data_IF_009082060926
#
_entry.id   IF_009082060926
#
_cell.length_a   1.000
_cell.length_b   1.000
_cell.length_c   1.000
_cell.angle_alpha   90.00
_cell.angle_beta   90.00
_cell.angle_gamma   90.00
#
_symmetry.space_group_name_H-M   'P 1'
#
loop_
_entity.id
_entity.type
_entity.pdbx_description
1 polymer ?
#
# COMPACT_ATOMS: atom_id res chain seq x y z
N UNK A 1 -1.21 20.77 -10.86
CA UNK A 1 0.15 20.33 -9.25
C UNK A 1 1.21 21.31 -10.86
N UNK A 2 1.70 21.94 -10.05
CA UNK A 2 2.83 23.29 -11.02
C UNK A 2 3.57 23.18 -10.16
N UNK A 3 4.79 22.95 -10.98
CA UNK A 3 6.29 22.73 -10.32
C UNK A 3 6.98 24.07 -11.45
N UNK A 4 6.31 25.37 -11.10
CA UNK A 4 8.02 26.08 -11.22
C UNK A 4 9.47 26.35 -11.41
N UNK A 5 9.96 27.08 -12.33
CA UNK A 5 11.62 26.95 -11.91
C UNK A 5 12.05 27.75 -11.00
N UNK A 6 12.81 27.66 -9.76
CA UNK A 6 13.75 28.48 -8.85
C UNK A 6 14.60 28.90 -9.94
N UNK A 7 15.13 30.20 -8.95
CA UNK A 7 16.29 31.00 -9.42
C UNK A 7 17.28 30.20 -9.40
N UNK A 8 18.24 30.08 -10.47
CA UNK A 8 19.03 29.44 -10.28
C UNK A 8 19.31 28.08 -10.34
N UNK A 9 18.22 27.50 -10.49
CA UNK A 9 18.16 26.04 -10.54
C UNK A 9 18.05 25.21 -12.29
N UNK A 10 18.94 24.39 -12.07
CA UNK A 10 18.96 23.40 -13.77
C UNK A 10 17.59 22.96 -13.70
N UNK A 11 17.26 22.88 -15.03
CA UNK A 11 16.25 22.06 -15.93
C UNK A 11 16.05 20.41 -14.81
N UNK A 12 17.23 19.54 -14.74
CA UNK A 12 17.19 18.29 -14.28
C UNK A 12 16.86 18.74 -12.42
N UNK A 13 17.59 19.39 -11.79
CA UNK A 13 17.01 19.62 -10.57
C UNK A 13 15.35 19.65 -9.91
N UNK A 14 14.62 20.93 -11.28
CA UNK A 14 13.24 21.07 -11.42
C UNK A 14 12.38 19.70 -11.36
N UNK A 15 12.71 18.74 -12.86
CA UNK A 15 12.19 17.89 -13.03
C UNK A 15 12.48 16.71 -11.78
N UNK A 16 13.56 16.65 -11.12
CA UNK A 16 13.16 15.75 -10.09
C UNK A 16 12.00 15.75 -9.09
N UNK A 17 12.04 17.64 -8.54
CA UNK A 17 11.05 18.31 -8.25
C UNK A 17 9.69 17.97 -8.47
N UNK A 18 9.09 17.62 -9.77
CA UNK A 18 8.38 17.50 -10.65
C UNK A 18 8.00 15.52 -10.07
N UNK A 19 9.17 15.45 -10.11
CA UNK A 19 8.71 13.54 -10.61
C UNK A 19 8.11 13.27 -8.68
N UNK A 20 9.27 14.02 -7.67
CA UNK A 20 8.68 13.70 -6.32
C UNK A 20 7.15 14.08 -5.91
N UNK A 21 6.66 15.25 -6.33
CA UNK A 21 5.88 15.88 -6.12
C UNK A 21 4.27 14.81 -6.89
N UNK A 22 5.04 14.79 -7.83
CA UNK A 22 3.90 13.25 -9.13
C UNK A 22 3.98 12.20 -8.07
N UNK A 23 5.17 11.91 -7.93
CA UNK A 23 5.35 10.49 -6.83
C UNK A 23 4.07 10.22 -5.39
N UNK A 24 4.29 11.74 -5.09
CA UNK A 24 3.79 12.08 -3.42
C UNK A 24 2.06 12.14 -3.64
N UNK A 25 1.54 12.93 -4.84
CA UNK A 25 0.65 13.12 -5.15
C UNK A 25 -0.75 11.73 -5.23
N UNK A 26 0.45 11.03 -5.34
CA UNK A 26 -0.49 9.42 -5.88
C UNK A 26 -1.36 9.59 -6.86
N UNK A 27 -1.49 10.36 -7.82
CA UNK A 27 -2.22 10.14 -8.76
C UNK A 27 -2.49 9.64 -9.94
N UNK A 28 -0.81 9.03 -10.21
CA UNK A 28 -0.83 8.11 -11.09
C UNK A 28 -1.67 7.00 -10.82
N UNK A 29 -1.23 6.09 -9.50
CA UNK A 29 -2.30 4.73 -9.10
C UNK A 29 -3.37 5.18 -8.97
N UNK A 30 -3.91 6.83 -8.70
CA UNK A 30 -5.53 6.87 -8.70
C UNK A 30 -6.34 6.58 -10.17
N UNK A 31 -5.42 7.35 -11.17
CA UNK A 31 -5.62 7.37 -12.26
C UNK A 31 -5.42 5.61 -13.01
N UNK A 32 -4.42 4.95 -12.63
CA UNK A 32 -4.65 3.80 -12.93
C UNK A 32 -5.77 2.92 -12.32
N UNK A 33 -5.96 3.29 -11.35
CA UNK A 33 -7.62 2.43 -10.40
C UNK A 33 -8.82 2.70 -10.88
N UNK A 34 -8.87 4.11 -11.75
CA UNK A 34 -10.04 4.34 -11.65
C UNK A 34 -10.46 4.00 -13.63
N UNK A 35 -9.36 3.63 -13.83
CA UNK A 35 -9.19 2.94 -15.39
C UNK A 35 -10.55 2.13 -15.70
N UNK A 36 -10.96 1.44 -15.08
CA UNK A 36 -11.87 0.77 -14.91
C UNK A 36 -13.00 0.20 -14.08
N UNK A 37 -14.30 0.39 -14.32
CA UNK A 37 -15.54 0.27 -13.21
C UNK A 37 -15.14 -0.88 -12.55
N UNK A 38 -15.23 -0.57 -11.21
CA UNK A 38 -15.31 -1.79 -9.25
C UNK A 38 -16.05 -1.45 -8.94
N UNK A 39 -16.58 -2.57 -8.69
CA UNK A 39 -17.98 -2.75 -8.16
C UNK A 39 -17.22 -2.18 -6.54
N UNK A 40 -18.71 -1.56 -6.16
CA UNK A 40 -18.44 -1.09 -4.75
C UNK A 40 -18.81 -2.91 -3.78
N UNK A 41 -17.71 -2.74 -2.67
CA UNK A 41 -17.92 -3.61 -1.83
C UNK A 41 -18.69 -3.51 -0.66
N UNK A 42 -19.59 -5.18 -0.72
CA UNK A 42 -20.24 -5.61 0.31
C UNK A 42 -19.82 -5.34 1.73
N UNK A 43 -20.72 -4.27 2.91
CA UNK A 43 -20.58 -4.81 4.21
C UNK A 43 -19.45 -5.61 4.67
N UNK A 44 -20.10 -6.73 4.78
CA UNK A 44 -19.21 -8.14 5.23
C UNK A 44 -18.03 -8.39 4.24
N UNK A 45 -17.35 -7.61 3.08
CA UNK A 45 -16.29 -7.48 2.51
C UNK A 45 -15.68 -6.34 3.17
N UNK A 46 -15.81 -5.45 3.56
CA UNK A 46 -15.10 -4.68 4.10
C UNK A 46 -14.65 -4.25 5.44
N UNK A 47 -15.36 -5.29 6.20
CA UNK A 47 -15.57 -5.61 7.55
C UNK A 47 -14.32 -7.39 7.51
N UNK A 48 -14.68 -7.74 6.87
CA UNK A 48 -13.23 -8.72 6.16
C UNK A 48 -11.95 -8.30 6.49
N UNK A 49 -12.04 -7.41 5.21
CA UNK A 49 -10.79 -6.71 5.12
C UNK A 49 -9.97 -6.23 6.39
N UNK A 50 -11.29 -5.45 6.68
CA UNK A 50 -10.81 -4.71 8.20
C UNK A 50 -10.00 -5.33 9.36
N UNK A 51 -10.61 -7.04 9.49
CA UNK A 51 -10.14 -7.79 10.59
C UNK A 51 -9.13 -8.41 10.00
N UNK A 52 -8.56 -8.93 8.51
CA UNK A 52 -6.99 -9.49 8.26
C UNK A 52 -6.76 -8.04 7.82
N UNK A 53 -6.12 -7.12 7.88
CA UNK A 53 -5.64 -5.94 8.02
C UNK A 53 -5.15 -5.91 9.73
N UNK A 54 -5.90 -5.94 10.75
CA UNK A 54 -5.42 -6.20 11.78
C UNK A 54 -4.48 -6.88 12.20
N UNK A 55 -4.97 -8.06 11.65
CA UNK A 55 -4.40 -9.79 12.04
C UNK A 55 -2.78 -9.64 11.70
N UNK A 56 -2.86 -9.20 10.04
CA UNK A 56 -1.45 -9.13 9.36
C UNK A 56 -0.90 -8.09 10.37
N UNK A 57 -1.02 -7.26 10.54
CA UNK A 57 0.15 -6.13 11.04
C UNK A 57 0.54 -7.12 12.88
N UNK A 58 -0.62 -7.55 13.69
CA UNK A 58 -0.28 -8.33 14.91
C UNK A 58 0.61 -9.21 14.48
N UNK A 59 0.65 -10.16 13.34
CA UNK A 59 1.15 -11.34 12.86
C UNK A 59 2.87 -10.57 12.60
N UNK A 60 3.43 -10.01 11.72
CA UNK A 60 4.15 -9.35 11.20
C UNK A 60 5.03 -8.90 12.54
N UNK A 61 4.26 -7.94 13.58
CA UNK A 61 4.72 -7.30 14.97
C UNK A 61 5.22 -8.56 15.60
N UNK A 62 4.52 -9.58 15.83
CA UNK A 62 4.98 -11.00 16.24
C UNK A 62 6.08 -11.36 15.90
N UNK A 63 6.16 -11.82 14.10
CA UNK A 63 7.35 -12.61 13.63
C UNK A 63 8.80 -11.60 13.88
N UNK A 64 8.63 -10.04 13.76
CA UNK A 64 9.55 -9.37 13.96
C UNK A 64 10.31 -9.39 15.38
N UNK A 65 9.58 -9.23 16.26
CA UNK A 65 9.96 -9.74 17.99
C UNK A 65 10.52 -11.13 18.18
N UNK A 66 10.10 -12.06 17.37
CA UNK A 66 10.76 -13.47 17.69
C UNK A 66 11.51 -13.67 16.73
N UNK A 67 12.47 -12.82 15.79
CA UNK A 67 13.39 -12.99 14.91
C UNK A 67 12.89 -14.35 13.89
N UNK A 68 11.73 -14.33 13.90
CA UNK A 68 11.32 -15.31 12.67
C UNK A 68 10.96 -14.67 11.37
N UNK A 69 11.14 -13.45 11.18
CA UNK A 69 10.25 -12.70 10.04
C UNK A 69 10.84 -13.10 9.17
N UNK A 70 10.69 -14.12 7.76
CA UNK A 70 11.19 -14.08 6.53
C UNK A 70 9.57 -14.24 5.39
N UNK A 71 9.81 -13.64 4.25
CA UNK A 71 9.08 -13.71 3.28
C UNK A 71 7.81 -14.69 3.46
N UNK A 72 8.51 -16.16 3.24
CA UNK A 72 8.13 -17.53 2.91
C UNK A 72 6.79 -18.03 4.44
N UNK A 73 7.65 -17.06 5.77
CA UNK A 73 6.74 -17.63 7.25
C UNK A 73 5.54 -16.71 7.83
N UNK A 74 5.94 -15.85 6.79
CA UNK A 74 4.85 -14.67 6.83
C UNK A 74 3.45 -15.06 5.99
N UNK A 75 3.99 -15.69 4.47
CA UNK A 75 2.91 -16.13 3.82
C UNK A 75 2.40 -17.57 3.93
N UNK A 76 3.08 -18.38 4.72
CA UNK A 76 2.74 -19.83 5.40
C UNK A 76 1.64 -18.74 6.39
N UNK A 77 1.84 -17.81 7.44
CA UNK A 77 1.27 -17.78 8.44
C UNK A 77 -0.15 -17.06 8.11
N UNK A 78 -0.30 -16.24 6.94
CA UNK A 78 -0.74 -15.39 6.76
C UNK A 78 -1.91 -16.36 5.94
N UNK A 79 -1.51 -17.60 5.11
CA UNK A 79 -2.74 -18.82 5.10
C UNK A 79 -3.12 -19.45 5.93
N UNK A 80 -2.35 -19.65 7.35
CA UNK A 80 -3.29 -20.63 8.64
C UNK A 80 -4.25 -19.28 8.95
N UNK A 81 -4.28 -18.02 9.11
CA UNK A 81 -5.03 -17.22 9.50
C UNK A 81 -6.27 -16.74 8.77
N UNK A 82 -6.06 -16.57 7.36
CA UNK A 82 -6.94 -16.53 6.59
C UNK A 82 -7.86 -18.14 6.82
N UNK A 83 -7.42 -19.66 6.61
CA UNK A 83 -8.50 -20.18 7.06
C UNK A 83 -8.87 -20.26 8.27
N UNK A 84 -8.34 -20.03 9.07
CA UNK A 84 -8.86 -20.16 10.59
C UNK A 84 -10.26 -18.89 10.86
N UNK A 85 -10.20 -17.86 9.99
CA UNK A 85 -11.15 -17.24 9.91
C UNK A 85 -12.33 -17.51 9.38
N UNK A 86 -11.87 -18.30 7.92
CA UNK A 86 -12.84 -18.86 7.40
C UNK A 86 -13.22 -17.52 6.55
N UNK A 87 -12.09 -16.71 5.56
CA UNK A 87 -11.94 -15.82 5.16
C UNK A 87 -11.66 -15.68 3.42
#
# INVERSE_FOLDING_TARGET
MDVKRKPNETIGSMMRRFSKVVQQSRVLPQVKESRFYKKKKSERQNKNRAIMREELKALRKRLERLGKYSEETFDEEKRRIKQKLDL
#
